data_IF_862840129052
#
_entry.id   IF_862840129052
#
_cell.length_a   1.000
_cell.length_b   1.000
_cell.length_c   1.000
_cell.angle_alpha   90.00
_cell.angle_beta   90.00
_cell.angle_gamma   90.00
#
_symmetry.space_group_name_H-M   'P 1'
#
loop_
_entity.id
_entity.type
_entity.pdbx_description
1 polymer ?
#
# COMPACT_ATOMS: atom_id res chain seq x y z
N UNK A 1 -12.05 -18.30 -1.96
CA UNK A 1 -10.79 -18.09 -2.25
C UNK A 1 -10.44 -16.44 -1.36
N UNK A 2 -9.43 -16.78 -0.76
CA UNK A 2 -8.97 -15.37 0.25
C UNK A 2 -7.64 -15.05 -0.69
N UNK A 3 -7.89 -13.62 -0.56
CA UNK A 3 -6.18 -13.00 -0.84
C UNK A 3 -5.85 -12.24 0.66
N UNK A 4 -4.16 -12.80 0.38
CA UNK A 4 -3.72 -11.51 1.64
C UNK A 4 -2.32 -11.38 1.41
N UNK A 5 -2.09 -10.25 1.53
CA UNK A 5 -1.25 -9.47 1.46
C UNK A 5 -0.55 -8.76 2.68
N UNK A 6 1.20 -9.54 3.01
CA UNK A 6 1.69 -8.48 3.99
C UNK A 6 2.76 -7.59 3.68
N UNK A 7 2.60 -6.54 4.20
CA UNK A 7 3.69 -5.28 4.43
C UNK A 7 3.60 -4.92 2.78
N UNK A 8 4.08 -4.95 1.90
CA UNK A 8 4.41 -4.43 -0.13
C UNK A 8 3.40 -5.47 -0.14
N UNK A 9 3.05 -6.52 -0.18
CA UNK A 9 2.40 -7.48 -0.66
C UNK A 9 0.51 -6.95 -0.12
N UNK A 10 0.35 -5.94 0.52
CA UNK A 10 -0.74 -5.42 1.11
C UNK A 10 -1.30 -4.48 -0.22
N UNK A 11 -0.14 -3.84 -0.68
CA UNK A 11 -0.54 -2.68 -1.92
C UNK A 11 -0.68 -3.86 -2.99
N UNK A 12 0.57 -4.81 -3.39
CA UNK A 12 -0.17 -5.62 -4.60
C UNK A 12 -1.25 -6.13 -4.77
N UNK A 13 -2.05 -6.96 -3.30
CA UNK A 13 -3.05 -7.79 -3.11
C UNK A 13 -4.66 -6.98 -3.33
N UNK A 14 -4.06 -5.85 -2.98
CA UNK A 14 -5.49 -4.78 -3.08
C UNK A 14 -5.54 -4.36 -4.55
N UNK A 15 -4.38 -4.14 -5.11
CA UNK A 15 -4.33 -4.01 -6.40
C UNK A 15 -5.09 -4.95 -7.94
N UNK A 16 -4.21 -6.37 -7.13
CA UNK A 16 -5.54 -7.26 -7.73
C UNK A 16 -6.57 -7.43 -7.22
N UNK A 17 -7.11 -7.27 -6.58
CA UNK A 17 -8.78 -6.91 -6.35
C UNK A 17 -9.25 -6.12 -6.61
N UNK A 18 -8.93 -4.89 -6.84
CA UNK A 18 -9.19 -3.80 -7.86
C UNK A 18 -9.85 -4.02 -9.35
N UNK A 19 -8.49 -4.68 -9.87
CA UNK A 19 -8.37 -5.27 -11.27
C UNK A 19 -9.73 -5.97 -11.80
N UNK A 20 -9.68 -7.21 -10.60
CA UNK A 20 -11.14 -8.13 -10.25
C UNK A 20 -12.38 -7.46 -10.92
N UNK A 21 -12.61 -6.64 -9.45
CA UNK A 21 -13.90 -5.58 -9.67
C UNK A 21 -14.01 -4.76 -11.13
N UNK A 22 -13.16 -3.83 -11.08
CA UNK A 22 -13.14 -3.31 -12.41
C UNK A 22 -13.30 -4.29 -13.99
N UNK A 23 -12.81 -5.87 -13.79
CA UNK A 23 -12.95 -6.55 -14.53
C UNK A 23 -14.67 -7.11 -14.54
N UNK A 24 -14.82 -6.95 -13.78
CA UNK A 24 -16.52 -7.60 -13.39
C UNK A 24 -16.42 -9.06 -13.09
N UNK A 25 -15.00 -9.14 -12.85
CA UNK A 25 -15.07 -10.79 -12.30
C UNK A 25 -15.42 -11.31 -10.99
N UNK A 26 -15.31 -12.92 -10.58
CA UNK A 26 -15.38 -12.88 -8.96
C UNK A 26 -14.95 -12.67 -8.44
N UNK A 27 -15.13 -12.68 -7.16
CA UNK A 27 -14.60 -11.67 -6.27
C UNK A 27 -14.20 -13.06 -5.35
N UNK A 28 -12.90 -12.57 -4.91
CA UNK A 28 -12.35 -13.55 -3.08
C UNK A 28 -13.32 -12.97 -2.29
N UNK A 29 -13.78 -14.40 -1.47
CA UNK A 29 -14.19 -14.28 -0.05
C UNK A 29 -13.94 -13.08 0.84
N UNK A 30 -13.00 -12.79 0.76
CA UNK A 30 -12.14 -11.42 1.63
C UNK A 30 -10.96 -11.50 1.43
N UNK A 31 -10.47 -9.97 2.00
CA UNK A 31 -9.33 -9.47 1.59
C UNK A 31 -8.14 -9.48 2.97
N UNK A 32 -7.33 -9.77 3.65
CA UNK A 32 -6.51 -9.99 4.33
C UNK A 32 -5.44 -8.95 3.96
N UNK A 33 -5.28 -7.72 4.78
CA UNK A 33 -3.99 -6.86 4.45
C UNK A 33 -3.36 -6.81 6.20
N UNK A 34 -2.27 -7.42 6.01
CA UNK A 34 -1.19 -7.14 7.68
C UNK A 34 -0.16 -6.35 7.31
N UNK A 35 0.28 -5.49 8.41
CA UNK A 35 1.36 -4.55 8.31
C UNK A 35 1.25 -3.94 6.42
N UNK A 36 -0.10 -3.60 6.86
CA UNK A 36 -0.01 -2.49 5.28
C UNK A 36 0.42 -1.40 5.41
N UNK A 37 1.50 -1.71 3.99
CA UNK A 37 2.19 -0.12 3.65
C UNK A 37 1.33 1.02 2.61
N UNK A 38 0.70 1.54 3.99
CA UNK A 38 -0.53 2.84 3.01
C UNK A 38 0.14 3.87 2.15
N UNK A 39 1.51 4.05 2.47
CA UNK A 39 2.27 4.60 1.53
C UNK A 39 3.61 4.40 1.47
N UNK A 40 4.62 4.23 -0.36
CA UNK A 40 5.89 4.31 -0.10
C UNK A 40 6.51 5.29 0.25
N UNK A 41 5.95 6.49 0.30
CA UNK A 41 6.64 7.79 1.64
C UNK A 41 6.72 7.01 2.41
N UNK A 42 5.70 7.07 3.45
CA UNK A 42 5.92 6.09 4.86
C UNK A 42 7.07 5.23 5.20
N UNK A 43 6.97 4.24 4.30
CA UNK A 43 8.84 3.35 4.43
C UNK A 43 9.49 3.72 3.90
N UNK A 44 9.72 5.00 2.93
CA UNK A 44 10.71 5.09 2.49
C UNK A 44 11.52 6.70 3.62
N UNK A 45 10.76 6.98 4.07
CA UNK A 45 11.22 8.07 5.38
C UNK A 45 11.62 7.27 6.51
N UNK A 46 10.81 6.23 6.72
CA UNK A 46 11.55 5.34 8.05
C UNK A 46 12.75 4.81 7.79
N UNK A 47 12.77 4.47 6.59
CA UNK A 47 14.41 3.58 5.46
C UNK A 47 15.39 4.34 5.61
N UNK A 48 14.95 5.48 4.93
CA UNK A 48 15.99 6.96 5.04
C UNK A 48 16.00 7.31 6.28
N UNK A 49 15.27 7.45 7.30
CA UNK A 49 15.64 8.05 8.67
C UNK A 49 16.42 7.41 9.63
N UNK A 50 16.28 5.98 9.14
CA UNK A 50 17.11 4.72 9.90
C UNK A 50 18.86 4.62 9.53
N UNK A 51 19.06 4.66 8.25
CA UNK A 51 19.96 4.26 7.52
C UNK A 51 21.09 5.52 7.13
N UNK A 52 20.64 6.85 6.93
CA UNK A 52 21.35 7.56 6.10
C UNK A 52 21.91 9.23 6.95
N UNK A 53 23.19 9.68 7.34
CA UNK A 53 23.55 10.63 7.62
C UNK A 53 23.16 12.07 7.39
N UNK A 54 22.65 12.92 8.22
CA UNK A 54 21.86 13.90 8.16
C UNK A 54 21.45 14.53 6.71
N UNK A 55 22.42 14.75 5.99
CA UNK A 55 22.83 15.36 4.93
C UNK A 55 22.15 14.91 3.84
N UNK A 56 22.69 13.84 3.90
CA UNK A 56 22.21 12.65 2.68
C UNK A 56 20.61 12.34 2.78
N UNK A 57 20.40 12.35 4.09
CA UNK A 57 18.41 12.42 4.73
C UNK A 57 17.86 13.43 3.71
N UNK A 58 18.28 14.81 3.93
CA UNK A 58 17.45 15.95 2.79
C UNK A 58 17.53 15.78 1.96
N UNK A 59 18.81 15.36 1.41
CA UNK A 59 18.54 15.13 0.08
C UNK A 59 17.81 13.95 -0.79
N UNK A 60 17.54 13.03 -0.24
CA UNK A 60 17.13 11.85 -0.53
C UNK A 60 15.56 11.92 -0.18
N UNK A 61 15.56 12.43 0.81
CA UNK A 61 13.66 12.57 1.24
C UNK A 61 13.53 13.79 0.19
N UNK A 62 13.41 14.81 -0.19
CA UNK A 62 13.29 15.22 -1.12
C UNK A 62 13.18 14.76 -2.55
N UNK A 63 14.36 13.98 -2.97
CA UNK A 63 13.83 13.25 -4.18
C UNK A 63 12.92 12.66 -4.33
N UNK A 64 13.16 11.27 -2.74
CA UNK A 64 12.14 9.82 -3.17
C UNK A 64 10.93 10.62 -2.84
N UNK A 65 10.60 11.49 -1.98
CA UNK A 65 8.96 12.35 -2.00
C UNK A 65 8.47 13.01 -3.13
N UNK A 66 9.73 13.43 -3.84
CA UNK A 66 9.14 14.03 -5.29
C UNK A 66 8.59 13.26 -6.01
N UNK A 67 9.49 12.15 -6.12
CA UNK A 67 9.48 11.09 -7.46
C UNK A 67 7.93 10.46 -6.89
N UNK A 68 8.28 9.92 -5.84
CA UNK A 68 6.93 9.35 -4.84
C UNK A 68 5.74 10.16 -4.84
N UNK A 69 5.69 11.25 -4.68
CA UNK A 69 4.59 11.81 -4.37
C UNK A 69 3.43 11.91 -5.45
N UNK A 70 3.90 11.39 -6.55
CA UNK A 70 3.34 11.03 -8.17
C UNK A 70 2.73 9.66 -8.16
N UNK A 71 3.63 8.84 -7.36
CA UNK A 71 3.01 7.77 -7.66
C UNK A 71 2.21 7.65 -6.11
N UNK A 72 1.28 8.30 -5.73
CA UNK A 72 0.35 8.06 -4.68
C UNK A 72 -0.45 6.51 -4.80
N UNK A 73 0.55 6.04 -4.52
CA UNK A 73 -0.57 4.24 -4.01
C UNK A 73 -1.49 4.82 -2.97
N UNK A 74 -2.23 5.17 -3.82
CA UNK A 74 -3.81 6.21 -3.18
C UNK A 74 -4.32 4.40 -2.48
N UNK A 75 -3.58 3.67 -1.59
CA UNK A 75 -4.51 2.57 -0.73
C UNK A 75 -5.33 3.11 -0.16
N UNK A 76 -5.30 3.69 0.54
CA UNK A 76 -6.66 4.87 1.15
C UNK A 76 -7.88 4.54 0.40
N UNK A 77 -7.77 5.23 -0.74
CA UNK A 77 -8.95 5.29 -1.29
C UNK A 77 -9.51 4.11 -2.34
N UNK A 78 -8.48 3.36 -2.45
CA UNK A 78 -8.75 2.02 -3.19
C UNK A 78 -9.12 1.01 -1.90
N UNK A 79 -8.85 1.20 -0.89
CA UNK A 79 -9.19 0.04 0.25
C UNK A 79 -11.13 0.48 0.13
N UNK A 80 -11.40 1.81 0.51
CA UNK A 80 -12.73 2.24 0.37
C UNK A 80 -13.71 1.82 -0.78
N UNK A 81 -13.09 1.48 -1.59
CA UNK A 81 -13.90 0.73 -3.10
C UNK A 81 -13.79 -0.20 -2.71
N UNK A 82 -12.57 -1.09 -2.54
CA UNK A 82 -12.89 -2.48 -2.19
C UNK A 82 -13.79 -2.76 -1.06
N UNK A 83 -13.72 -1.96 -0.12
CA UNK A 83 -14.80 -2.43 1.03
C UNK A 83 -16.28 -2.32 1.38
N UNK A 84 -16.01 -1.45 0.19
CA UNK A 84 -17.92 -1.68 -0.36
C UNK A 84 -18.35 -2.51 -0.42
N UNK A 85 -17.72 -3.55 -1.31
CA UNK A 85 -18.18 -5.02 -2.55
C UNK A 85 -17.48 -6.10 -1.89
N UNK A 86 -16.49 -6.14 -0.50
CA UNK A 86 -15.99 -6.99 0.25
C UNK A 86 -15.78 -7.69 1.46
N UNK A 87 -15.68 -7.98 2.20
CA UNK A 87 -14.87 -8.06 3.68
C UNK A 87 -13.91 -7.76 3.62
N UNK A 88 -12.55 -6.57 4.18
CA UNK A 88 -11.70 -6.59 4.29
C UNK A 88 -11.22 -6.63 6.04
N UNK A 89 -10.37 -7.43 6.25
CA UNK A 89 -9.82 -7.80 7.91
C UNK A 89 -8.07 -7.02 7.28
N UNK A 90 -7.89 -5.94 8.30
CA UNK A 90 -6.79 -4.95 8.19
C UNK A 90 -6.04 -5.86 10.07
N UNK A 91 -4.94 -5.93 9.56
CA UNK A 91 -3.78 -6.77 10.32
C UNK A 91 -2.68 -5.82 10.98
N UNK A 92 -2.57 -4.70 11.70
CA UNK A 92 -1.68 -3.99 12.15
C UNK A 92 -0.20 -4.66 13.18
N UNK A 93 0.57 -4.33 13.23
CA UNK A 93 1.83 -4.81 14.23
C UNK A 93 2.56 -3.71 14.67
#
# INVERSE_FOLDING_TARGET
VIVWGHSLGAGIALGVVQALLQGEQELPLGLVLESPFLSFADAAADLVASWLPERLRRATRNLIFDRFREQRFNSAERIRTVAEQMPILVLHG
#
